data_IF_768241339367
#
_entry.id   IF_768241339367
#
_cell.length_a   1.000
_cell.length_b   1.000
_cell.length_c   1.000
_cell.angle_alpha   90.00
_cell.angle_beta   90.00
_cell.angle_gamma   90.00
#
_symmetry.space_group_name_H-M   'P 1'
#
loop_
_entity.id
_entity.type
_entity.pdbx_description
1 polymer ?
#
# COMPACT_ATOMS: atom_id res chain seq x y z
N UNK A 1 14.30 -3.31 9.34
CA UNK A 1 14.98 -4.22 8.69
C UNK A 1 13.51 -5.15 8.14
N UNK A 2 13.05 -5.40 6.68
CA UNK A 2 12.08 -5.48 6.89
C UNK A 2 11.89 -7.33 7.09
N UNK A 3 10.89 -7.97 7.84
CA UNK A 3 10.92 -8.94 8.24
C UNK A 3 9.43 -9.36 7.03
N UNK A 4 10.22 -10.54 6.48
CA UNK A 4 9.82 -11.82 5.85
C UNK A 4 8.63 -12.45 6.08
N UNK A 5 8.38 -12.48 7.70
CA UNK A 5 8.01 -13.56 8.45
C UNK A 5 6.31 -12.56 8.24
N UNK A 6 6.40 -11.25 8.64
CA UNK A 6 5.23 -10.20 8.47
C UNK A 6 4.60 -10.01 6.46
N UNK A 7 5.62 -10.10 5.78
CA UNK A 7 5.14 -10.33 4.54
C UNK A 7 4.21 -11.45 4.48
N UNK A 8 4.31 -12.01 4.87
CA UNK A 8 4.15 -14.12 4.91
C UNK A 8 2.26 -13.72 5.44
N UNK A 9 1.88 -12.64 5.76
CA UNK A 9 0.63 -12.73 6.33
C UNK A 9 -0.04 -12.37 5.30
N UNK A 10 0.02 -11.94 4.47
CA UNK A 10 -1.04 -11.74 3.08
C UNK A 10 -0.83 -12.74 1.97
N UNK A 11 -2.20 -13.54 1.67
CA UNK A 11 -1.95 -14.41 0.39
C UNK A 11 -0.98 -13.64 -0.69
N UNK A 12 -0.72 -12.66 -1.12
CA UNK A 12 -0.36 -12.01 -2.07
C UNK A 12 0.99 -12.77 -2.89
N UNK A 13 1.66 -12.90 -1.47
CA UNK A 13 3.10 -13.44 -2.05
C UNK A 13 3.23 -14.53 -1.60
N UNK A 14 1.90 -15.56 -1.83
CA UNK A 14 2.54 -17.00 -1.03
C UNK A 14 2.85 -17.87 -1.96
N UNK A 15 3.08 -17.66 -3.17
CA UNK A 15 3.25 -18.76 -4.43
C UNK A 15 4.67 -17.93 -4.77
N UNK A 16 5.41 -17.46 -3.95
CA UNK A 16 6.65 -16.52 -4.50
C UNK A 16 7.90 -17.52 -3.84
N UNK A 17 8.45 -17.93 -4.94
CA UNK A 17 9.87 -19.02 -4.75
C UNK A 17 10.95 -17.85 -3.92
N UNK A 18 11.93 -18.72 -3.33
CA UNK A 18 13.03 -18.25 -2.44
C UNK A 18 13.40 -17.04 -3.15
N UNK A 19 13.96 -17.23 -4.60
CA UNK A 19 14.58 -16.21 -5.27
C UNK A 19 13.69 -15.19 -5.22
N UNK A 20 12.56 -15.20 -5.25
CA UNK A 20 11.39 -14.12 -5.56
C UNK A 20 11.25 -13.03 -4.94
N UNK A 21 11.75 -14.09 -3.34
CA UNK A 21 11.47 -13.35 -2.35
C UNK A 21 12.84 -12.39 -1.96
N UNK A 22 13.58 -13.24 -2.09
CA UNK A 22 15.34 -12.20 -2.29
C UNK A 22 14.94 -10.98 -2.83
N UNK A 23 14.83 -11.08 -4.22
CA UNK A 23 14.51 -10.07 -4.91
C UNK A 23 13.25 -8.87 -4.37
N UNK A 24 12.27 -9.80 -3.95
CA UNK A 24 11.16 -8.33 -3.19
C UNK A 24 11.72 -8.05 -1.23
N UNK A 25 12.39 -8.28 -0.83
CA UNK A 25 13.09 -7.39 0.35
C UNK A 25 13.76 -7.31 0.24
N UNK A 26 14.60 -6.72 -1.17
CA UNK A 26 15.76 -6.11 -1.75
C UNK A 26 14.91 -4.47 -2.36
N UNK A 27 13.69 -4.89 -2.67
CA UNK A 27 12.75 -3.30 -3.36
C UNK A 27 11.84 -2.89 -2.12
N UNK A 28 11.71 -3.90 -1.21
CA UNK A 28 11.24 -3.45 -0.25
C UNK A 28 11.75 -2.27 1.16
N UNK A 29 10.95 -1.46 1.79
CA UNK A 29 11.32 -0.76 2.36
C UNK A 29 10.46 -0.60 3.61
N UNK A 30 10.84 -0.28 5.08
CA UNK A 30 10.25 0.33 5.75
C UNK A 30 9.54 1.75 5.65
N UNK A 31 8.36 2.45 6.03
CA UNK A 31 8.53 3.56 6.59
C UNK A 31 7.52 3.88 7.19
N UNK A 32 7.55 4.68 8.19
CA UNK A 32 6.27 5.17 9.45
C UNK A 32 5.79 6.27 8.64
N UNK A 33 4.69 6.91 9.15
CA UNK A 33 3.64 7.91 8.90
C UNK A 33 3.05 8.55 9.93
N UNK A 34 2.59 9.25 10.02
CA UNK A 34 1.87 10.12 11.31
C UNK A 34 0.61 9.86 10.68
N UNK A 35 -1.05 10.20 11.86
CA UNK A 35 -1.94 10.48 11.72
C UNK A 35 -1.94 12.04 10.68
N UNK A 36 -2.87 11.69 9.41
CA UNK A 36 -3.12 12.57 8.42
C UNK A 36 -2.04 12.45 6.93
N UNK A 37 -1.23 11.99 7.67
CA UNK A 37 -0.61 11.79 6.19
C UNK A 37 -0.96 10.99 4.97
N UNK A 38 -0.76 11.54 3.75
CA UNK A 38 -1.01 10.71 2.37
C UNK A 38 0.05 9.63 2.06
N UNK A 39 -0.16 8.54 1.96
CA UNK A 39 0.92 7.56 1.74
C UNK A 39 0.86 7.72 0.09
N UNK A 40 -0.75 8.12 -1.35
CA UNK A 40 -0.44 8.36 -2.18
C UNK A 40 -1.61 9.06 -2.74
N UNK A 41 -1.97 9.69 -3.58
CA UNK A 41 -2.80 10.26 -3.68
C UNK A 41 -3.53 9.79 -5.35
N UNK A 42 -4.90 9.83 -5.47
CA UNK A 42 -5.68 9.48 -6.82
C UNK A 42 -4.79 10.89 -7.67
N UNK A 43 -4.66 9.92 -8.88
CA UNK A 43 -3.52 10.11 -9.89
C UNK A 43 -2.30 10.11 -9.70
N UNK A 44 -1.92 9.69 -8.80
CA UNK A 44 -0.24 9.59 -8.49
C UNK A 44 0.05 8.58 -9.84
N UNK A 45 1.56 8.46 -10.18
CA UNK A 45 2.59 7.85 -11.04
C UNK A 45 2.33 6.40 -9.93
N UNK A 46 1.93 5.16 -10.33
CA UNK A 46 1.72 3.98 -9.47
C UNK A 46 3.07 3.37 -9.72
N UNK A 47 3.79 3.24 -8.86
CA UNK A 47 5.05 2.64 -9.44
C UNK A 47 5.36 1.86 -7.55
N UNK A 48 4.62 1.74 -6.94
CA UNK A 48 4.76 0.89 -5.42
C UNK A 48 3.42 -0.10 -5.05
N UNK A 49 3.75 -0.89 -4.25
CA UNK A 49 3.32 -1.67 -3.46
C UNK A 49 3.09 -1.47 -2.02
N UNK A 50 1.68 -0.92 -1.59
CA UNK A 50 2.40 -0.86 0.15
C UNK A 50 1.31 -2.11 1.19
N UNK A 51 1.80 -2.35 2.33
CA UNK A 51 1.31 -3.63 3.17
C UNK A 51 1.31 -2.58 4.57
N UNK A 52 0.73 -2.54 5.30
CA UNK A 52 -0.05 -2.23 6.51
C UNK A 52 1.00 -3.19 7.20
N UNK A 53 1.56 -2.50 8.56
CA UNK A 53 2.92 -3.50 9.60
C UNK A 53 1.62 -2.93 10.67
N UNK A 54 1.58 -1.79 11.09
CA UNK A 54 0.56 -1.43 12.54
C UNK A 54 0.51 0.10 11.67
N UNK A 55 -0.71 0.45 12.51
CA UNK A 55 -1.94 1.38 12.39
C UNK A 55 -3.15 0.95 11.36
N UNK A 56 -3.57 2.27 11.08
CA UNK A 56 -5.03 2.20 9.94
C UNK A 56 -4.91 3.41 9.11
N UNK A 57 -5.33 3.12 7.88
CA UNK A 57 -5.36 3.77 6.81
C UNK A 57 -7.32 4.02 6.29
N UNK A 58 -7.70 4.59 5.79
CA UNK A 58 -8.24 4.31 4.53
C UNK A 58 -7.91 4.67 2.75
N UNK A 59 -8.93 4.09 2.50
CA UNK A 59 -8.48 4.19 0.97
C UNK A 59 -9.98 5.06 0.14
N UNK A 60 -9.64 6.22 -0.25
CA UNK A 60 -10.44 6.97 -0.94
C UNK A 60 -10.68 7.35 -2.04
N UNK A 61 -11.69 7.41 -2.82
CA UNK A 61 -12.50 7.70 -3.68
C UNK A 61 -13.10 9.37 -4.27
N UNK A 62 -12.75 10.13 -5.15
CA UNK A 62 -13.39 10.91 -5.72
C UNK A 62 -14.42 10.65 -6.71
N UNK A 63 -15.62 10.23 -6.04
CA UNK A 63 -17.16 10.59 -6.90
C UNK A 63 -17.41 11.74 -8.11
N UNK A 64 -17.23 12.88 -7.32
CA UNK A 64 -17.39 13.75 -8.18
C UNK A 64 -16.67 15.22 -7.51
N UNK A 65 -16.41 16.23 -8.34
CA UNK A 65 -15.87 17.25 -7.95
C UNK A 65 -16.05 18.19 -6.50
N UNK A 66 -17.50 18.27 -6.78
CA UNK A 66 -18.37 19.01 -5.83
C UNK A 66 -18.39 18.21 -4.55
N UNK A 67 -18.73 16.27 -4.81
CA UNK A 67 -18.89 15.47 -3.64
C UNK A 67 -17.55 15.92 -2.47
N UNK A 68 -16.63 15.93 -2.84
CA UNK A 68 -15.83 15.75 -1.65
C UNK A 68 -15.15 14.19 -1.98
N UNK A 69 -14.22 13.17 -1.24
CA UNK A 69 -13.60 11.95 -0.79
C UNK A 69 -14.77 11.14 -0.52
N UNK A 70 -14.99 10.14 -0.60
CA UNK A 70 -15.52 8.99 0.23
C UNK A 70 -14.45 7.60 0.37
N UNK A 71 -15.00 7.54 1.44
CA UNK A 71 -13.98 6.13 1.90
C UNK A 71 -14.72 4.97 2.10
N UNK A 72 -14.08 4.22 0.77
CA UNK A 72 -14.41 2.86 -0.03
C UNK A 72 -13.86 1.71 0.78
N UNK A 73 -12.43 2.10 1.35
CA UNK A 73 -12.23 0.87 2.64
C UNK A 73 -11.08 0.99 3.30
N UNK A 74 -11.23 0.86 4.51
CA UNK A 74 -10.39 0.49 5.51
C UNK A 74 -9.19 -0.18 5.90
N UNK A 75 -7.76 0.03 5.33
CA UNK A 75 -6.89 -0.99 5.34
C UNK A 75 -6.26 -1.12 6.60
N UNK A 76 -6.45 -2.84 7.16
CA UNK A 76 -5.99 -3.11 8.65
C UNK A 76 -4.58 -3.91 8.24
N UNK A 77 -3.94 -3.99 9.66
CA UNK A 77 -2.71 -4.36 9.48
C UNK A 77 -2.97 -5.79 9.02
N UNK A 78 -1.73 -6.02 7.94
CA UNK A 78 -1.54 -6.97 6.51
C UNK A 78 -2.13 -6.86 5.74
N UNK A 79 -2.97 -6.26 5.20
CA UNK A 79 -3.49 -5.67 4.38
C UNK A 79 -2.85 -5.09 2.95
N UNK A 80 -2.63 -5.26 1.80
CA UNK A 80 -2.09 -5.01 0.70
C UNK A 80 -3.33 -3.66 0.18
N UNK A 81 -2.51 -2.66 -0.10
CA UNK A 81 -2.92 -1.56 -1.04
C UNK A 81 -2.44 -1.24 -2.02
N UNK A 82 -2.32 -0.51 -3.04
CA UNK A 82 -2.07 0.02 -4.25
C UNK A 82 -1.05 -1.61 -5.52
N UNK A 83 -2.19 -2.69 -5.05
CA UNK A 83 -1.68 -4.09 -6.04
C UNK A 83 -2.18 -3.50 -7.78
N UNK A 84 -3.36 -3.18 -7.50
CA UNK A 84 -3.95 -2.31 -8.74
C UNK A 84 -2.59 -2.07 -10.24
N UNK A 85 -1.80 -1.29 -9.22
CA UNK A 85 -0.65 -0.71 -10.44
C UNK A 85 0.04 -1.74 -11.06
N UNK A 86 -0.03 -3.50 -10.30
CA UNK A 86 0.70 -4.14 -10.80
C UNK A 86 -0.05 -5.05 -12.25
N UNK A 87 -1.16 -4.61 -12.23
CA UNK A 87 -2.24 -5.50 -13.48
C UNK A 87 -2.22 -4.40 -14.52
N UNK A 88 -2.18 -3.19 -13.96
CA UNK A 88 -2.32 -2.30 -15.15
C UNK A 88 -1.97 -0.45 -14.86
N UNK A 89 -0.91 -0.53 -15.75
CA UNK A 89 -0.15 0.36 -15.39
C UNK A 89 -0.75 2.66 -15.69
N UNK A 90 -2.01 2.44 -15.20
CA UNK A 90 -2.93 3.40 -15.00
C UNK A 90 -2.36 4.17 -13.61
N UNK A 91 -2.66 5.76 -13.99
CA UNK A 91 -2.39 6.65 -12.09
C UNK A 91 -3.13 5.90 -11.47
N UNK A 92 -2.73 6.03 -10.27
CA UNK A 92 -3.66 5.61 -8.78
C UNK A 92 -5.29 5.85 -8.79
N UNK A 93 -5.88 4.90 -8.90
CA UNK A 93 -7.56 5.06 -8.94
C UNK A 93 -8.09 5.52 -7.54
N UNK A 94 -7.29 5.65 -6.18
CA UNK A 94 -8.04 6.08 -5.07
C UNK A 94 -6.36 6.93 -4.25
N UNK A 95 -6.76 7.57 -3.30
CA UNK A 95 -5.98 7.93 -2.58
C UNK A 95 -5.80 7.18 -0.85
N UNK A 96 -4.45 6.99 -0.41
CA UNK A 96 -4.64 6.40 0.79
C UNK A 96 -4.30 7.07 1.83
N UNK A 97 -4.98 7.31 3.19
CA UNK A 97 -4.21 8.48 3.89
C UNK A 97 -4.48 7.46 5.67
N UNK A 98 -3.63 8.09 6.35
CA UNK A 98 -3.28 7.71 7.77
C UNK A 98 -4.16 7.82 8.50
N UNK A 99 -5.23 7.34 9.32
CA UNK A 99 -6.13 7.77 9.96
C UNK A 99 -5.59 7.27 11.38
N UNK A 100 -4.12 6.82 11.84
CA UNK A 100 -3.03 6.38 12.79
C UNK A 100 -1.82 7.13 12.49
N UNK A 101 -1.14 7.27 13.49
CA UNK A 101 0.25 6.45 13.25
C UNK A 101 0.69 5.71 12.83
N UNK A 102 1.00 4.96 11.43
CA UNK A 102 1.31 4.08 10.38
C UNK A 102 2.94 3.62 10.15
N UNK A 103 2.99 2.35 10.31
CA UNK A 103 4.27 1.87 9.36
C UNK A 103 3.82 0.89 8.35
N UNK A 104 4.53 1.19 7.53
CA UNK A 104 4.28 -0.06 5.70
C UNK A 104 4.66 -0.25 5.36
N UNK A 105 5.23 -1.03 4.64
CA UNK A 105 6.67 -1.71 3.87
C UNK A 105 5.72 -1.15 2.43
N UNK A 106 7.00 -1.06 1.95
CA UNK A 106 7.09 -0.39 0.52
C UNK A 106 7.80 -0.69 -0.45
N UNK A 107 7.34 -1.67 -1.21
CA UNK A 107 8.18 -2.40 -2.34
C UNK A 107 7.99 -1.71 -3.51
N UNK A 108 9.04 -1.20 -4.36
CA UNK A 108 9.43 -0.31 -5.53
C UNK A 108 9.17 -1.32 -6.64
N UNK A 109 8.16 -1.84 -7.45
CA UNK A 109 8.01 -2.06 -8.70
C UNK A 109 8.39 -1.56 -10.22
N UNK A 110 9.85 -1.84 -10.33
CA UNK A 110 10.28 -1.43 -11.58
C UNK A 110 10.00 -1.92 -12.75
#
# INVERSE_FOLDING_TARGET
MVDKNLLQQTKLFNDLKDHEWNELLKITKEKDFIEGDMVFSEGDASTELYMLIKGELEIQIKIAPQLGETTVYVVKPYDVCGEFAFVDPKPRSASARCIRNSTLYIALIS
#
